data_IF_889057798548
#
_entry.id   IF_889057798548
#
_cell.length_a   1.000
_cell.length_b   1.000
_cell.length_c   1.000
_cell.angle_alpha   90.00
_cell.angle_beta   90.00
_cell.angle_gamma   90.00
#
_symmetry.space_group_name_H-M   'P 1'
#
loop_
_entity.id
_entity.type
_entity.pdbx_description
1 polymer ?
#
# COMPACT_ATOMS: atom_id res chain seq x y z
N UNK A 1 16.44 0.66 8.40
CA UNK A 1 16.15 1.20 6.88
C UNK A 1 14.88 0.23 6.25
N UNK A 2 14.73 -1.02 6.76
CA UNK A 2 14.51 -1.98 6.28
C UNK A 2 12.37 -1.66 6.28
N UNK A 3 12.01 -0.51 6.96
CA UNK A 3 10.67 -0.31 6.97
C UNK A 3 10.20 0.57 5.67
N UNK A 4 11.33 1.38 5.90
CA UNK A 4 11.26 2.54 4.49
C UNK A 4 11.11 1.44 3.51
N UNK A 5 11.99 0.94 3.15
CA UNK A 5 12.00 -0.15 1.79
C UNK A 5 10.54 -0.89 2.12
N UNK A 6 10.24 -1.76 2.84
CA UNK A 6 9.35 -1.58 2.69
C UNK A 6 7.97 -1.52 2.20
N UNK A 7 8.03 -0.21 2.58
CA UNK A 7 6.88 1.00 2.54
C UNK A 7 6.92 1.45 0.87
N UNK A 8 8.43 1.81 0.73
CA UNK A 8 8.57 1.98 -0.94
C UNK A 8 8.10 0.82 -1.65
N UNK A 9 8.19 -0.13 -1.58
CA UNK A 9 7.34 -1.23 -2.54
C UNK A 9 6.22 -1.67 -1.96
N UNK A 10 5.62 -1.34 -1.24
CA UNK A 10 4.07 -1.05 -1.02
C UNK A 10 3.06 -0.21 -1.60
N UNK A 11 3.89 0.94 -1.56
CA UNK A 11 3.63 2.25 -2.11
C UNK A 11 3.42 1.90 -3.79
N UNK A 12 4.14 1.25 -4.29
CA UNK A 12 5.40 1.37 -5.65
C UNK A 12 3.58 0.33 -6.24
N UNK A 13 3.92 -0.72 -5.60
CA UNK A 13 3.09 -1.99 -5.80
C UNK A 13 1.37 -1.46 -5.70
N UNK A 14 1.02 -0.36 -4.72
CA UNK A 14 -0.30 -0.10 -4.79
C UNK A 14 -0.44 0.60 -5.41
N UNK A 15 0.14 1.82 -6.58
CA UNK A 15 0.15 1.96 -7.78
C UNK A 15 0.08 1.55 -8.63
N UNK A 16 1.23 0.94 -8.63
CA UNK A 16 0.78 -0.24 -9.76
C UNK A 16 -0.57 -0.75 -10.02
N UNK A 17 -1.09 -1.53 -9.09
CA UNK A 17 -2.72 -1.99 -9.02
C UNK A 17 -3.45 -1.10 -9.04
N UNK A 18 -3.60 0.00 -8.43
CA UNK A 18 -4.27 1.43 -8.79
C UNK A 18 -4.39 1.48 -10.25
N UNK A 19 -3.10 2.17 -11.52
CA UNK A 19 -3.04 1.86 -12.63
C UNK A 19 -3.51 1.16 -13.57
N UNK A 20 -3.01 0.07 -13.37
CA UNK A 20 -3.85 -1.30 -14.22
C UNK A 20 -5.76 -0.87 -13.75
N UNK A 21 -5.66 -1.31 -12.75
CA UNK A 21 -7.60 -0.69 -12.53
C UNK A 21 -7.96 0.13 -13.13
N UNK A 22 -7.38 1.20 -13.59
CA UNK A 22 -8.15 2.42 -13.87
C UNK A 22 -7.99 2.07 -15.38
N UNK A 23 -6.40 1.53 -15.88
CA UNK A 23 -6.81 1.70 -17.06
C UNK A 23 -7.27 0.29 -17.83
N UNK A 24 -7.92 -0.59 -17.09
CA UNK A 24 -9.37 -1.46 -17.11
C UNK A 24 -10.73 -0.78 -17.05
N UNK A 25 -10.76 -0.45 -16.46
CA UNK A 25 -11.84 0.76 -15.66
C UNK A 25 -12.64 1.54 -17.46
N UNK A 26 -11.22 1.67 -17.81
CA UNK A 26 -11.59 3.16 -19.06
C UNK A 26 -11.17 2.27 -20.31
N UNK A 27 -11.22 1.19 -20.17
CA UNK A 27 -11.26 0.13 -21.53
C UNK A 27 -9.97 0.01 -21.90
N UNK A 28 -8.73 0.70 -21.55
CA UNK A 28 -7.35 0.36 -22.43
C UNK A 28 -6.68 -0.83 -22.33
N UNK A 29 -6.83 -1.66 -21.15
CA UNK A 29 -6.36 -2.69 -21.05
C UNK A 29 -7.75 -4.03 -20.91
N UNK A 30 -7.32 -5.18 -21.02
CA UNK A 30 -8.33 -5.98 -20.01
C UNK A 30 -7.46 -6.99 -19.54
N UNK A 31 -7.54 -7.33 -18.28
CA UNK A 31 -6.53 -7.76 -17.11
C UNK A 31 -7.17 -9.14 -17.21
N UNK A 32 -8.35 -9.71 -17.56
CA UNK A 32 -8.85 -11.26 -17.82
C UNK A 32 -8.77 -11.17 -19.43
N UNK A 33 -8.20 -12.79 -19.26
CA UNK A 33 -8.52 -13.36 -20.61
C UNK A 33 -9.44 -14.10 -21.00
N UNK A 34 -10.33 -14.91 -22.22
CA UNK A 34 -11.38 -15.39 -22.42
C UNK A 34 -10.97 -16.13 -21.30
N UNK A 35 -10.18 -16.98 -20.36
CA UNK A 35 -10.30 -17.83 -19.53
C UNK A 35 -10.74 -16.64 -18.32
N UNK A 36 -11.42 -16.91 -16.98
CA UNK A 36 -11.18 -15.77 -15.58
C UNK A 36 -10.22 -15.98 -15.20
N UNK A 37 -8.97 -16.00 -15.22
CA UNK A 37 -7.57 -16.06 -15.07
C UNK A 37 -6.92 -14.61 -15.12
N UNK A 38 -6.69 -14.10 -13.99
CA UNK A 38 -5.48 -12.74 -14.38
C UNK A 38 -4.26 -13.43 -14.53
N UNK A 39 -3.14 -12.57 -15.29
CA UNK A 39 -1.73 -12.20 -15.44
C UNK A 39 -1.01 -12.61 -14.69
N UNK A 40 -0.06 -13.84 -14.09
CA UNK A 40 0.83 -13.80 -13.20
C UNK A 40 1.15 -13.07 -12.56
N UNK A 41 2.18 -12.18 -12.97
CA UNK A 41 2.34 -11.06 -12.70
C UNK A 41 1.78 -10.36 -11.81
N UNK A 42 0.57 -9.71 -12.75
CA UNK A 42 -0.57 -9.22 -11.69
C UNK A 42 -0.98 -10.00 -10.58
N UNK A 43 -1.13 -11.25 -10.24
CA UNK A 43 -1.40 -12.12 -9.04
C UNK A 43 -0.77 -12.06 -8.13
N UNK A 44 0.90 -12.01 -8.57
CA UNK A 44 2.07 -11.57 -7.82
C UNK A 44 2.15 -10.33 -7.00
N UNK A 45 1.54 -9.47 -7.93
CA UNK A 45 1.71 -8.07 -7.15
C UNK A 45 0.31 -8.00 -6.04
N UNK A 46 -0.83 -8.51 -6.18
CA UNK A 46 -1.92 -8.83 -5.36
C UNK A 46 -1.13 -9.67 -4.12
N UNK A 47 -0.42 -10.57 -4.01
CA UNK A 47 -0.22 -11.46 -3.24
C UNK A 47 1.04 -10.53 -2.67
N UNK A 48 2.01 -10.06 -2.75
CA UNK A 48 3.29 -9.42 -2.36
C UNK A 48 2.50 -8.27 -1.68
N UNK A 49 1.36 -7.46 -2.31
CA UNK A 49 0.72 -6.09 -1.17
C UNK A 49 0.17 -6.79 -0.02
N UNK A 50 -0.38 -8.19 -0.52
CA UNK A 50 -0.86 -8.52 0.76
C UNK A 50 -0.09 -8.73 1.87
N UNK A 51 1.33 -9.60 1.50
CA UNK A 51 1.86 -10.30 2.16
C UNK A 51 2.95 -8.60 3.05
N UNK A 52 3.36 -7.77 1.93
CA UNK A 52 4.34 -7.00 2.38
C UNK A 52 3.37 -6.13 3.38
N UNK A 53 1.75 -5.43 3.07
CA UNK A 53 1.27 -5.08 4.27
C UNK A 53 1.05 -5.54 5.59
N UNK A 54 0.65 -6.50 5.51
CA UNK A 54 0.45 -7.65 6.68
C UNK A 54 1.96 -7.23 7.31
N UNK A 55 3.15 -7.31 7.02
CA UNK A 55 4.42 -7.46 7.62
C UNK A 55 4.34 -6.16 8.19
N UNK A 56 3.80 -4.97 7.05
CA UNK A 56 4.22 -3.42 7.51
C UNK A 56 3.60 -3.34 8.60
N UNK A 57 2.35 -3.64 9.57
CA UNK A 57 1.38 -3.47 10.77
C UNK A 57 1.95 -4.68 11.17
N UNK A 58 2.56 -5.82 11.00
CA UNK A 58 3.14 -6.67 12.78
C UNK A 58 4.63 -5.62 12.98
N UNK A 59 5.23 -4.66 12.10
CA UNK A 59 6.10 -4.05 12.23
C UNK A 59 5.87 -2.50 13.31
N UNK A 60 4.84 -2.31 12.60
CA UNK A 60 4.02 -1.13 13.08
C UNK A 60 3.71 -0.89 14.22
N UNK A 61 3.47 -2.03 14.86
CA UNK A 61 2.70 -2.72 15.77
C UNK A 61 3.39 -2.89 17.30
N UNK A 62 4.39 -3.79 16.73
CA UNK A 62 5.96 -3.69 17.79
C UNK A 62 6.55 -2.26 17.97
N UNK A 63 6.72 -0.98 17.10
CA UNK A 63 7.38 -0.05 16.94
C UNK A 63 6.17 0.71 17.76
N UNK A 64 4.73 0.71 17.79
CA UNK A 64 3.74 1.87 18.64
C UNK A 64 3.97 1.05 19.91
N UNK A 65 3.98 -0.07 20.50
CA UNK A 65 4.06 -0.52 21.72
C UNK A 65 5.82 -0.05 22.48
N UNK A 66 6.48 -0.05 22.01
CA UNK A 66 7.94 0.17 22.07
C UNK A 66 8.14 1.91 22.24
N UNK A 67 7.30 2.36 21.33
CA UNK A 67 7.14 4.29 21.20
C UNK A 67 6.13 4.89 22.25
N UNK A 68 4.75 3.70 22.43
CA UNK A 68 4.18 4.73 23.34
C UNK A 68 4.28 5.22 24.98
N UNK A 69 5.32 4.66 25.87
CA UNK A 69 5.70 5.42 27.05
C UNK A 69 6.52 6.47 26.81
N UNK A 70 7.37 6.80 25.89
CA UNK A 70 7.71 7.66 25.50
C UNK A 70 7.34 9.05 24.78
N UNK A 71 6.37 8.82 23.91
CA UNK A 71 4.91 10.00 23.59
C UNK A 71 4.35 10.08 24.93
N UNK A 72 3.79 9.15 26.02
CA UNK A 72 3.23 9.18 27.05
C UNK A 72 3.68 10.75 28.02
N UNK A 73 4.80 10.16 28.34
CA UNK A 73 5.72 11.27 28.87
C UNK A 73 5.99 12.16 28.47
N UNK A 74 5.75 13.00 26.93
CA UNK A 74 6.04 13.98 26.37
C UNK A 74 4.73 15.02 26.55
N UNK A 75 3.57 14.41 26.51
CA UNK A 75 2.01 15.01 26.25
C UNK A 75 1.84 15.52 25.84
N UNK A 76 2.66 16.01 24.20
CA UNK A 76 1.96 16.87 22.76
C UNK A 76 1.05 16.01 22.19
N UNK A 77 0.06 16.65 22.37
CA UNK A 77 -1.57 16.15 22.23
C UNK A 77 -1.70 16.29 20.38
N UNK A 78 -0.67 17.33 19.70
CA UNK A 78 -0.82 16.89 18.03
C UNK A 78 -0.43 15.98 17.62
N UNK A 79 0.80 15.64 18.51
CA UNK A 79 1.83 14.23 17.93
C UNK A 79 1.09 13.53 18.26
N UNK A 80 0.41 12.98 19.19
CA UNK A 80 -0.52 12.10 19.77
C UNK A 80 -1.79 11.92 19.14
N UNK A 81 -2.35 12.87 18.94
CA UNK A 81 -3.43 12.83 17.70
C UNK A 81 -3.05 12.16 16.46
N UNK A 82 -1.82 12.95 15.83
CA UNK A 82 -1.93 12.36 14.75
C UNK A 82 -1.36 11.02 14.59
N UNK A 83 -0.72 10.46 15.76
CA UNK A 83 -0.07 8.79 15.95
C UNK A 83 -1.49 7.72 15.92
N UNK A 84 -2.30 8.58 16.76
CA UNK A 84 -3.07 7.70 17.13
C UNK A 84 -4.32 7.37 15.60
N UNK A 85 -4.35 8.37 14.84
CA UNK A 85 -4.91 8.21 13.57
C UNK A 85 -4.38 7.62 12.60
N UNK A 86 -2.68 8.04 12.74
CA UNK A 86 -1.93 6.66 11.87
C UNK A 86 -2.32 5.35 11.95
N UNK A 87 -2.07 5.22 14.09
CA UNK A 87 -2.28 3.41 14.37
C UNK A 87 -4.04 3.25 13.57
N UNK A 88 -4.74 4.10 13.87
CA UNK A 88 -6.43 3.46 13.33
C UNK A 88 -6.42 3.53 11.62
N UNK A 89 -5.47 4.33 10.73
CA UNK A 89 -5.72 3.80 9.75
C UNK A 89 -5.13 2.46 9.09
N UNK A 90 -4.07 2.44 9.73
CA UNK A 90 -3.20 1.37 9.07
C UNK A 90 -4.09 -0.11 10.19
N UNK A 91 -5.02 -0.01 11.20
CA UNK A 91 -5.58 -0.67 11.64
C UNK A 91 -6.43 -1.49 10.49
N UNK A 92 -7.57 -0.21 9.94
CA UNK A 92 -8.70 -0.32 9.26
C UNK A 92 -8.00 -0.85 7.89
N UNK A 93 -6.89 -0.52 7.24
CA UNK A 93 -6.10 -1.31 6.10
C UNK A 93 -6.02 -2.35 6.33
N UNK A 94 -5.53 -3.09 7.53
CA UNK A 94 -5.33 -4.45 7.63
C UNK A 94 -6.54 -5.47 7.61
N UNK A 95 -7.16 -4.90 8.75
CA UNK A 95 -8.90 -5.43 8.48
C UNK A 95 -9.50 -5.56 7.18
N UNK A 96 -9.64 -4.30 6.36
CA UNK A 96 -10.46 -4.01 5.45
C UNK A 96 -9.54 -4.81 4.44
N UNK A 97 -8.06 -5.13 4.50
CA UNK A 97 -7.51 -6.08 3.46
C UNK A 97 -7.86 -7.14 3.36
N UNK A 98 -8.22 -8.34 4.53
CA UNK A 98 -7.99 -8.75 4.96
C UNK A 98 -9.23 -9.58 4.53
N UNK A 99 -10.46 -9.08 5.16
CA UNK A 99 -11.97 -8.41 4.71
C UNK A 99 -11.91 -9.10 2.91
N UNK A 100 -11.71 -8.25 2.47
CA UNK A 100 -11.58 -8.65 0.85
C UNK A 100 -11.23 -9.49 0.20
N UNK A 101 -10.34 -10.36 0.99
CA UNK A 101 -9.44 -11.75 0.63
C UNK A 101 -10.45 -12.94 0.58
N UNK A 102 -11.57 -12.67 1.41
CA UNK A 102 -12.45 -13.88 2.37
C UNK A 102 -13.79 -14.01 1.34
N UNK A 103 -14.47 -14.47 1.75
CA UNK A 103 -15.90 -14.68 0.85
C UNK A 103 -16.57 -13.47 1.00
N UNK A 104 -16.29 -12.10 1.93
CA UNK A 104 -16.56 -10.77 1.86
C UNK A 104 -16.72 -10.10 0.92
N UNK A 105 -15.64 -10.67 -0.60
CA UNK A 105 -15.50 -10.14 -1.62
C UNK A 105 -16.59 -9.98 -2.50
N UNK A 106 -17.66 -9.41 -1.97
CA UNK A 106 -19.32 -9.05 -2.90
C UNK A 106 -19.72 -7.91 -2.74
N UNK A 107 -19.96 -7.73 -3.91
CA UNK A 107 -21.12 -6.49 -4.37
C UNK A 107 -21.68 -5.75 -3.32
N UNK A 108 -22.23 -6.42 -2.09
CA UNK A 108 -23.05 -6.20 -1.24
C UNK A 108 -21.85 -5.41 -0.10
N UNK A 109 -20.38 -6.11 -0.43
CA UNK A 109 -19.34 -5.70 0.45
C UNK A 109 -18.63 -4.22 -0.05
N UNK A 110 -18.82 -3.94 -1.10
CA UNK A 110 -18.20 -3.13 -1.82
C UNK A 110 -17.59 -1.72 -1.14
N UNK A 111 -18.59 -1.66 0.14
CA UNK A 111 -18.27 -0.41 0.98
C UNK A 111 -16.48 -0.56 1.99
N UNK A 112 -16.18 -2.15 1.61
CA UNK A 112 -14.66 -2.70 2.82
C UNK A 112 -13.77 -2.40 1.78
N UNK A 113 -14.18 -2.22 0.17
CA UNK A 113 -13.05 -1.77 -0.49
C UNK A 113 -13.14 -0.50 -0.38
N UNK A 114 -13.73 0.23 -0.57
CA UNK A 114 -13.73 1.86 -0.55
C UNK A 114 -13.27 2.76 1.04
N UNK A 115 -13.61 1.57 1.68
CA UNK A 115 -12.87 2.27 3.27
C UNK A 115 -11.44 2.32 3.09
N UNK A 116 -10.66 0.90 2.20
CA UNK A 116 -9.89 0.38 2.49
C UNK A 116 -9.18 1.35 1.43
N UNK A 117 -9.37 2.09 -0.02
CA UNK A 117 -9.03 2.83 -0.66
C UNK A 117 -9.03 4.16 0.25
N UNK A 118 -10.29 4.79 0.63
CA UNK A 118 -9.93 5.80 1.56
C UNK A 118 -8.82 5.95 2.92
N UNK A 119 -9.10 4.97 3.49
CA UNK A 119 -7.63 4.99 4.44
C UNK A 119 -6.47 4.71 3.76
N UNK A 120 -5.89 4.28 2.72
CA UNK A 120 -5.16 4.59 2.11
C UNK A 120 -4.66 5.51 1.48
N UNK A 121 -5.57 6.58 1.12
CA UNK A 121 -5.16 8.02 0.55
C UNK A 121 -5.05 8.88 2.02
N UNK A 122 -5.79 8.46 3.14
CA UNK A 122 -5.66 8.98 4.26
C UNK A 122 -4.76 8.94 5.17
N UNK A 123 -3.93 7.71 4.79
CA UNK A 123 -2.73 7.03 6.28
C UNK A 123 -1.68 8.29 5.40
N UNK A 124 -1.26 8.36 4.68
CA UNK A 124 -0.28 8.98 4.15
C UNK A 124 -0.08 10.45 4.32
N UNK A 125 -0.93 11.94 4.11
CA UNK A 125 -0.65 12.71 4.80
C UNK A 125 -1.22 12.72 6.39
N UNK A 126 -1.32 11.55 6.91
CA UNK A 126 -1.57 11.32 8.20
C UNK A 126 0.33 12.06 8.81
N UNK A 127 0.58 10.50 8.13
CA UNK A 127 1.84 10.22 8.21
C UNK A 127 3.12 11.38 8.41
N UNK A 128 2.79 11.92 6.68
CA UNK A 128 3.47 13.05 7.24
C UNK A 128 3.29 14.44 7.82
N UNK A 129 1.74 14.42 7.98
CA UNK A 129 1.95 15.51 9.34
C UNK A 129 2.02 15.15 10.81
N UNK A 130 2.43 13.59 11.36
CA UNK A 130 2.81 13.21 12.24
C UNK A 130 4.33 13.56 12.38
N UNK A 131 5.20 13.05 11.05
CA UNK A 131 6.29 13.59 10.85
C UNK A 131 6.78 14.77 11.49
N UNK A 132 6.10 15.76 10.60
CA UNK A 132 6.35 17.05 10.68
C UNK A 132 5.78 18.17 12.06
N UNK A 133 5.24 17.45 12.88
CA UNK A 133 5.13 17.53 14.22
C UNK A 133 5.97 16.57 15.45
N UNK A 134 6.21 15.85 14.88
CA UNK A 134 7.23 15.37 15.94
C UNK A 134 8.77 15.89 15.68
N UNK A 135 9.59 15.79 16.84
CA UNK A 135 10.55 16.33 17.70
C UNK A 135 11.64 15.95 16.72
N UNK A 136 11.63 14.65 16.11
CA UNK A 136 12.49 13.95 15.26
C UNK A 136 11.65 14.20 14.11
N UNK A 137 12.50 14.92 13.47
CA UNK A 137 11.98 15.17 12.12
C UNK A 137 12.82 14.57 10.79
N UNK A 138 12.32 14.18 9.74
CA UNK A 138 13.46 13.48 8.33
C UNK A 138 13.82 14.20 7.57
N UNK A 139 14.93 13.92 7.24
CA UNK A 139 15.93 14.95 6.36
C UNK A 139 15.47 15.30 5.05
N UNK A 140 15.44 16.79 4.71
CA UNK A 140 14.65 16.76 3.25
C UNK A 140 15.39 16.55 2.11
N UNK A 141 16.23 15.27 1.94
CA UNK A 141 16.45 14.45 0.99
C UNK A 141 15.58 13.35 0.89
N UNK A 142 14.98 13.34 2.46
CA UNK A 142 14.04 11.36 1.74
C UNK A 142 12.74 12.20 1.43
N UNK A 143 12.31 13.42 1.49
CA UNK A 143 10.97 14.02 0.50
C UNK A 143 10.94 13.78 -1.18
N UNK A 144 12.88 14.07 -1.34
CA UNK A 144 12.90 13.64 -2.86
C UNK A 144 12.99 12.11 -3.14
N UNK A 145 14.05 11.70 -2.57
CA UNK A 145 14.54 9.90 -3.00
C UNK A 145 13.13 9.56 -2.42
N UNK A 146 12.25 9.57 -1.37
CA UNK A 146 11.32 8.40 -1.15
C UNK A 146 10.13 8.75 -2.38
N UNK A 147 9.60 9.46 -2.86
CA UNK A 147 8.60 9.53 -4.45
C UNK A 147 9.85 9.20 -5.50
N UNK A 148 10.90 9.38 -5.41
CA UNK A 148 11.56 9.46 -6.75
C UNK A 148 11.86 8.06 -6.78
N UNK A 149 11.75 7.05 -5.59
CA UNK A 149 11.90 5.21 -5.98
C UNK A 149 10.93 4.97 -6.06
N UNK A 150 9.25 5.43 -5.35
CA UNK A 150 8.26 5.08 -5.48
C UNK A 150 7.84 5.12 -7.14
N UNK A 151 7.92 6.32 -7.71
CA UNK A 151 7.82 6.41 -9.13
C UNK A 151 8.24 5.51 -10.10
N UNK A 152 9.60 5.07 -9.65
CA UNK A 152 11.07 4.62 -10.32
C UNK A 152 10.36 2.74 -10.45
N UNK A 153 9.71 2.16 -9.25
CA UNK A 153 9.28 1.31 -9.17
C UNK A 153 8.08 0.76 -9.51
N UNK A 154 7.30 1.79 -9.43
CA UNK A 154 5.96 1.94 -10.00
C UNK A 154 6.20 1.83 -11.90
N UNK A 155 7.00 2.33 -12.24
CA UNK A 155 7.24 2.05 -13.95
C UNK A 155 7.94 1.16 -14.23
N UNK A 156 9.00 0.29 -13.04
CA UNK A 156 9.60 -1.00 -13.32
C UNK A 156 8.74 -1.87 -13.29
N UNK A 157 7.44 -1.64 -12.59
CA UNK A 157 6.60 -2.58 -12.64
C UNK A 157 5.91 -3.11 -13.70
N UNK A 158 5.12 -1.82 -14.08
CA UNK A 158 4.73 -1.63 -15.42
C UNK A 158 4.97 -2.63 -16.41
N UNK A 159 6.28 -1.87 -16.94
CA UNK A 159 7.05 -2.71 -17.76
C UNK A 159 7.61 -4.13 -17.75
N UNK A 160 7.69 -4.54 -16.84
CA UNK A 160 7.88 -5.87 -16.08
C UNK A 160 5.96 -6.87 -16.61
N UNK A 161 5.63 -6.12 -16.25
CA UNK A 161 3.91 -6.67 -16.61
C UNK A 161 3.69 -7.08 -18.01
N UNK A 162 4.30 -6.12 -18.57
CA UNK A 162 4.08 -6.11 -20.12
C UNK A 162 4.80 -7.50 -20.69
N UNK A 163 6.14 -7.47 -20.27
CA UNK A 163 7.12 -8.03 -20.61
C UNK A 163 7.23 -10.01 -20.50
N UNK A 164 6.22 -10.22 -18.71
CA UNK A 164 5.96 -10.87 -18.56
C UNK A 164 4.56 -11.48 -19.22
N UNK A 165 3.60 -10.53 -19.76
CA UNK A 165 2.72 -11.22 -20.12
C UNK A 165 2.75 -11.47 -21.71
N UNK A 166 3.91 -10.59 -22.48
CA UNK A 166 3.71 -11.02 -23.60
C UNK A 166 4.87 -12.25 -23.99
N UNK A 167 5.36 -12.74 -22.75
CA UNK A 167 6.25 -14.21 -22.77
C UNK A 167 5.04 -15.05 -22.73
N UNK A 168 4.06 -14.92 -21.66
CA UNK A 168 3.10 -16.05 -21.76
C UNK A 168 2.42 -16.60 -22.78
N UNK A 169 1.94 -14.89 -23.59
CA UNK A 169 1.49 -15.61 -24.72
C UNK A 169 2.41 -15.53 -25.96
N UNK A 170 3.81 -16.11 -26.08
CA UNK A 170 4.57 -16.52 -26.98
C UNK A 170 4.88 -17.81 -26.92
N UNK A 171 4.51 -18.45 -25.23
CA UNK A 171 4.63 -19.92 -25.01
C UNK A 171 3.34 -20.53 -25.41
N UNK A 172 2.42 -20.26 -24.83
CA UNK A 172 0.94 -21.04 -25.10
C UNK A 172 0.97 -20.87 -26.96
N UNK A 173 1.62 -20.85 -28.16
CA UNK A 173 1.61 -21.33 -29.52
C UNK A 173 2.60 -22.33 -29.88
#
# INVERSE_FOLDING_TARGET
>A
MCVVVLSVLMLADTAYLLLHRMAEAVGWIRLGGTELVLPKFYQAMILSHTGIGVLLVILAAAFVEWHLPQVWRRHRRRAISTGVLTVVFGGTLLITGMFILSEANSRDNAWAWWVHVLCAALVLPVYVAHRRVSIWKPSLLSYRVVPVAIVGLTLLAVFAHDAFSNLEQGLSK
#
